data_IF_570600845423
#
_entry.id   IF_570600845423
#
_cell.length_a   1.000
_cell.length_b   1.000
_cell.length_c   1.000
_cell.angle_alpha   90.00
_cell.angle_beta   90.00
_cell.angle_gamma   90.00
#
_symmetry.space_group_name_H-M   'P 1'
#
loop_
_entity.id
_entity.type
_entity.pdbx_description
1 polymer ?
#
# COMPACT_ATOMS: atom_id res chain seq x y z
N UNK A 1 11.43 -11.81 -19.44
CA UNK A 1 10.34 -10.70 -18.40
C UNK A 1 10.46 -9.74 -18.97
N UNK A 2 9.02 -9.48 -19.37
CA UNK A 2 9.08 -7.75 -19.58
C UNK A 2 9.04 -6.55 -18.93
N UNK A 3 8.87 -5.64 -19.24
CA UNK A 3 8.60 -4.33 -18.18
C UNK A 3 7.81 -4.33 -17.34
N UNK A 4 6.70 -4.95 -17.01
CA UNK A 4 5.34 -4.84 -16.59
C UNK A 4 5.81 -5.69 -15.03
N UNK A 5 6.35 -6.80 -15.70
CA UNK A 5 6.71 -8.34 -14.61
C UNK A 5 8.02 -7.56 -14.05
N UNK A 6 8.35 -6.71 -14.51
CA UNK A 6 10.02 -6.38 -13.64
C UNK A 6 9.31 -5.60 -12.20
N UNK A 7 8.62 -4.89 -12.86
CA UNK A 7 8.12 -3.60 -11.86
C UNK A 7 7.07 -3.70 -10.66
N UNK A 8 6.23 -4.56 -11.60
CA UNK A 8 5.19 -5.92 -10.01
C UNK A 8 6.36 -6.78 -8.93
N UNK A 9 7.54 -7.08 -10.03
CA UNK A 9 8.65 -8.17 -8.95
C UNK A 9 9.30 -7.45 -7.84
N UNK A 10 9.20 -5.89 -8.04
CA UNK A 10 10.13 -4.66 -7.86
C UNK A 10 9.32 -4.39 -6.41
N UNK A 11 7.98 -4.12 -7.02
CA UNK A 11 6.90 -3.73 -5.83
C UNK A 11 6.78 -4.82 -4.57
N UNK A 12 6.87 -5.87 -5.11
CA UNK A 12 6.80 -6.58 -4.41
C UNK A 12 7.70 -7.06 -3.41
N UNK A 13 9.23 -7.06 -3.75
CA UNK A 13 10.26 -7.25 -3.19
C UNK A 13 10.36 -6.34 -2.16
N UNK A 14 10.13 -5.10 -2.79
CA UNK A 14 9.84 -3.56 -1.81
C UNK A 14 8.55 -3.57 -0.68
N UNK A 15 7.34 -4.00 -1.05
CA UNK A 15 6.41 -4.29 0.10
C UNK A 15 6.78 -5.46 1.27
N UNK A 16 7.63 -6.73 0.59
CA UNK A 16 8.39 -7.08 1.99
C UNK A 16 9.69 -6.29 2.43
N UNK A 17 9.91 -5.65 1.88
CA UNK A 17 11.25 -4.80 3.21
C UNK A 17 10.24 -3.91 3.61
N UNK A 18 9.39 -3.26 3.30
CA UNK A 18 8.44 -2.72 4.38
C UNK A 18 7.90 -3.55 5.25
N UNK A 19 7.78 -4.88 5.69
CA UNK A 19 7.07 -6.02 6.30
C UNK A 19 6.25 -6.40 6.31
N UNK A 20 5.74 -6.44 4.67
CA UNK A 20 4.33 -7.02 4.70
C UNK A 20 4.71 -8.36 4.66
N UNK A 21 3.44 -9.38 4.75
CA UNK A 21 3.29 -10.38 5.52
C UNK A 21 3.91 -11.40 4.35
N UNK A 22 4.83 -12.51 4.60
CA UNK A 22 4.90 -14.09 3.46
C UNK A 22 3.89 -14.24 2.74
N UNK A 23 2.21 -14.19 3.68
CA UNK A 23 1.40 -15.06 2.31
C UNK A 23 0.84 -13.74 1.60
N UNK A 24 1.01 -12.85 1.86
CA UNK A 24 0.78 -11.65 1.05
C UNK A 24 1.39 -11.37 -0.36
N UNK A 25 2.68 -11.56 0.45
CA UNK A 25 3.59 -11.38 -0.81
C UNK A 25 3.94 -12.50 -1.95
N UNK A 26 3.73 -13.42 -1.30
CA UNK A 26 3.30 -14.83 -2.12
C UNK A 26 2.10 -15.11 -3.07
N UNK A 27 0.57 -14.42 -2.64
CA UNK A 27 -0.30 -14.26 -3.47
C UNK A 27 -0.47 -13.46 -4.36
N UNK A 28 0.86 -12.18 -3.96
CA UNK A 28 0.67 -11.50 -5.18
C UNK A 28 1.58 -12.34 -6.08
N UNK A 29 2.89 -12.69 -5.71
CA UNK A 29 3.61 -13.63 -6.26
C UNK A 29 2.81 -14.63 -7.39
N UNK A 30 2.14 -15.10 -7.09
CA UNK A 30 1.68 -16.51 -7.80
C UNK A 30 0.37 -15.13 -8.78
N UNK A 31 -0.11 -14.35 -8.10
CA UNK A 31 -0.98 -13.00 -9.58
C UNK A 31 0.17 -13.17 -10.42
N UNK A 32 1.27 -12.87 -10.43
CA UNK A 32 1.97 -12.34 -11.26
C UNK A 32 2.65 -13.09 -12.08
N UNK A 33 3.20 -14.29 -11.10
CA UNK A 33 3.81 -15.41 -12.32
C UNK A 33 2.44 -15.85 -13.16
N UNK A 34 1.00 -15.79 -13.19
CA UNK A 34 -0.14 -15.92 -13.85
C UNK A 34 -0.71 -14.89 -15.10
N UNK A 35 0.68 -13.49 -14.64
CA UNK A 35 0.41 -12.42 -15.71
C UNK A 35 -1.01 -11.37 -15.25
N UNK A 36 -1.21 -12.05 -13.91
CA UNK A 36 -2.75 -10.98 -13.36
C UNK A 36 -1.36 -9.62 -12.45
N UNK A 37 -0.98 -9.07 -13.53
CA UNK A 37 0.08 -7.74 -13.04
C UNK A 37 -0.89 -6.92 -12.33
N UNK A 38 -2.15 -6.62 -12.39
CA UNK A 38 -3.03 -5.78 -12.02
C UNK A 38 -3.70 -6.29 -10.48
N UNK A 39 -3.82 -7.27 -10.15
CA UNK A 39 -4.46 -8.00 -9.11
C UNK A 39 -2.91 -8.16 -8.50
N UNK A 40 -2.15 -8.32 -8.74
CA UNK A 40 -0.79 -8.63 -8.19
C UNK A 40 -0.67 -6.98 -7.42
N UNK A 41 -0.60 -5.72 -7.91
CA UNK A 41 -0.80 -4.89 -7.81
C UNK A 41 -1.56 -3.98 -6.49
N UNK A 42 -2.91 -4.39 -7.01
CA UNK A 42 -4.19 -4.46 -5.99
C UNK A 42 -4.01 -4.95 -4.84
N UNK A 43 -3.28 -6.53 -4.61
CA UNK A 43 -2.91 -7.54 -3.41
C UNK A 43 -1.98 -6.42 -2.47
N UNK A 44 -0.91 -5.78 -3.36
CA UNK A 44 -0.16 -5.30 -2.49
C UNK A 44 -0.34 -3.92 -1.80
N UNK A 45 -0.74 -2.93 -2.73
CA UNK A 45 -1.51 -1.52 -2.25
C UNK A 45 -2.46 -1.79 -1.05
N UNK A 46 -3.59 -2.78 -1.31
CA UNK A 46 -4.75 -3.11 -0.51
C UNK A 46 -4.18 -3.61 1.08
N UNK A 47 -3.55 -4.60 0.86
CA UNK A 47 -2.83 -5.12 2.37
C UNK A 47 -1.62 -3.78 2.53
N UNK A 48 -1.15 -3.67 2.55
CA UNK A 48 -0.35 -2.47 2.63
C UNK A 48 -1.35 -1.50 3.96
N UNK A 49 -2.06 -1.12 3.00
CA UNK A 49 -3.25 -0.38 4.20
C UNK A 49 -3.66 -0.71 5.32
N UNK A 50 -4.47 -1.69 4.55
CA UNK A 50 -5.34 -2.75 5.77
C UNK A 50 -4.77 -2.88 6.82
N UNK A 51 -3.10 -3.63 6.89
CA UNK A 51 -2.23 -3.48 7.98
C UNK A 51 -1.65 -1.89 8.21
N UNK A 52 -1.83 -1.25 7.93
CA UNK A 52 -1.46 0.10 8.42
C UNK A 52 0.15 0.45 8.19
N UNK A 53 0.40 -0.52 7.14
CA UNK A 53 1.91 -0.48 6.90
C UNK A 53 2.79 1.05 6.45
N UNK A 54 3.52 1.53 7.22
CA UNK A 54 4.34 2.40 6.66
C UNK A 54 5.07 2.45 5.81
N UNK A 55 4.62 3.95 4.71
CA UNK A 55 5.76 3.90 3.19
C UNK A 55 6.68 4.91 3.33
N UNK A 56 6.88 5.39 2.69
CA UNK A 56 8.25 6.33 2.19
C UNK A 56 7.97 7.10 1.18
N UNK A 57 8.62 8.25 0.82
CA UNK A 57 7.81 8.31 -0.40
C UNK A 57 8.64 7.98 -1.82
N UNK A 58 9.72 7.21 -1.44
CA UNK A 58 10.57 6.63 -2.24
C UNK A 58 9.67 5.03 -3.16
N UNK A 59 9.03 4.39 -2.09
CA UNK A 59 7.94 3.35 -2.28
C UNK A 59 6.79 4.27 -2.85
N UNK A 60 6.07 5.07 -2.13
CA UNK A 60 4.73 5.57 -3.34
C UNK A 60 5.00 6.20 -4.55
N UNK A 61 6.65 6.48 -4.92
CA UNK A 61 6.85 6.99 -6.22
C UNK A 61 6.88 5.48 -7.11
N UNK A 62 7.03 4.48 -6.41
CA UNK A 62 7.13 3.36 -7.09
C UNK A 62 6.02 2.96 -7.37
N UNK A 63 5.12 2.70 -6.80
CA UNK A 63 3.29 2.48 -6.79
C UNK A 63 2.95 3.57 -7.89
N UNK A 64 3.60 4.46 -7.67
CA UNK A 64 2.71 5.61 -9.42
C UNK A 64 3.11 5.21 -10.45
N UNK A 65 4.55 4.84 -10.38
CA UNK A 65 4.99 4.47 -11.65
C UNK A 65 4.63 2.72 -12.30
N UNK A 66 4.42 2.66 -11.33
CA UNK A 66 4.02 0.48 -11.83
C UNK A 66 2.73 1.06 -11.98
N UNK A 67 1.11 1.85 -11.53
CA UNK A 67 0.47 2.17 -11.80
C UNK A 67 0.23 2.63 -13.20
N UNK A 68 1.03 3.52 -13.50
CA UNK A 68 0.95 4.50 -14.64
C UNK A 68 1.45 3.50 -15.80
N UNK A 69 2.28 2.49 -15.69
CA UNK A 69 2.85 1.38 -17.04
C UNK A 69 1.35 0.65 -17.23
N UNK A 70 0.43 0.49 -15.83
CA UNK A 70 -0.69 -0.41 -16.55
C UNK A 70 -1.96 0.17 -16.74
N UNK A 71 -1.77 1.58 -16.83
CA UNK A 71 -2.65 2.16 -16.97
C UNK A 71 -3.98 2.52 -15.84
N UNK A 72 -3.13 2.50 -14.85
CA UNK A 72 -4.63 2.09 -13.45
C UNK A 72 -4.64 3.75 -13.23
N UNK A 73 -5.90 4.16 -12.47
CA UNK A 73 -6.41 5.11 -11.81
C UNK A 73 -5.67 5.86 -11.16
N UNK A 74 -5.46 7.33 -10.89
CA UNK A 74 -4.95 7.48 -9.62
C UNK A 74 -5.47 7.29 -8.48
N UNK A 75 -7.22 7.24 -8.61
CA UNK A 75 -8.25 7.15 -7.69
C UNK A 75 -8.32 5.83 -6.83
N UNK A 76 -7.49 4.75 -7.51
CA UNK A 76 -7.58 3.22 -7.07
C UNK A 76 -6.53 3.23 -6.34
N UNK A 77 -5.39 3.42 -5.96
CA UNK A 77 -4.17 3.25 -4.71
C UNK A 77 -3.83 4.87 -4.24
N UNK A 78 -4.50 5.71 -4.48
CA UNK A 78 -3.87 6.91 -3.99
C UNK A 78 -4.24 7.09 -2.32
N UNK A 79 -5.17 6.50 -1.54
CA UNK A 79 -5.49 6.01 -0.38
C UNK A 79 -4.39 5.41 0.35
N UNK A 80 -3.22 5.22 -0.39
CA UNK A 80 -2.07 4.47 0.56
C UNK A 80 -1.10 6.06 1.10
N UNK A 81 -1.73 7.31 0.45
CA UNK A 81 -0.74 7.96 0.73
C UNK A 81 -0.91 8.72 2.19
N UNK A 82 -2.14 8.14 2.73
CA UNK A 82 -2.40 7.95 4.02
C UNK A 82 -1.55 7.03 4.95
N UNK A 83 -0.67 6.20 4.42
CA UNK A 83 0.79 5.67 4.98
C UNK A 83 1.89 6.44 5.04
N UNK A 84 2.35 7.07 4.26
CA UNK A 84 3.50 7.90 3.96
C UNK A 84 4.14 8.34 4.99
N UNK A 85 4.89 8.46 6.13
CA UNK A 85 5.57 8.57 7.17
C UNK A 85 6.16 9.66 6.52
N UNK A 86 6.22 10.84 7.29
CA UNK A 86 6.88 12.37 6.97
C UNK A 86 6.87 12.70 8.82
N UNK A 87 7.59 13.40 8.82
CA UNK A 87 7.91 14.57 10.26
C UNK A 87 6.61 15.54 10.20
N UNK A 88 6.04 15.69 8.77
CA UNK A 88 4.95 16.97 8.61
C UNK A 88 3.24 16.14 8.41
N UNK A 89 3.36 14.56 8.53
CA UNK A 89 2.10 14.23 8.08
C UNK A 89 2.16 13.19 9.35
N UNK A 90 0.86 13.47 9.71
CA UNK A 90 -0.08 12.43 11.05
C UNK A 90 -0.46 11.14 10.46
N UNK A 91 -0.09 10.25 11.14
CA UNK A 91 -0.44 8.96 10.88
C UNK A 91 -1.95 8.71 10.72
N UNK A 92 -1.96 7.80 9.75
CA UNK A 92 -3.62 7.52 10.16
C UNK A 92 -4.19 6.75 11.50
N UNK A 93 -3.27 5.23 12.05
CA UNK A 93 -3.00 4.72 13.22
C UNK A 93 -3.46 6.21 14.41
N UNK A 94 -2.97 7.06 13.92
CA UNK A 94 -2.59 7.99 15.43
C UNK A 94 -3.75 8.97 15.34
N UNK A 95 -4.35 8.90 13.71
CA UNK A 95 -5.74 9.63 13.52
C UNK A 95 -7.26 8.84 14.08
N UNK A 96 -7.23 7.38 13.95
CA UNK A 96 -8.33 6.52 13.89
C UNK A 96 -7.84 6.41 16.06
N UNK A 97 -6.74 6.59 16.77
CA UNK A 97 -7.00 6.06 17.82
C UNK A 97 -7.77 7.72 18.78
N UNK A 98 -7.13 8.63 17.88
CA UNK A 98 -7.86 9.79 18.47
C UNK A 98 -9.16 10.07 18.20
N UNK A 99 -9.63 9.76 16.84
CA UNK A 99 -11.10 9.49 16.78
C UNK A 99 -11.81 9.03 17.88
N UNK A 100 -11.33 7.36 18.12
CA UNK A 100 -12.29 6.41 19.31
C UNK A 100 -11.99 7.27 20.46
N UNK A 101 -10.91 7.91 21.17
CA UNK A 101 -11.23 8.67 22.26
C UNK A 101 -12.20 9.92 22.30
N UNK A 102 -12.10 10.72 21.56
CA UNK A 102 -13.21 11.87 21.38
C UNK A 102 -14.48 11.24 21.18
N UNK A 103 -14.49 10.02 20.68
CA UNK A 103 -16.20 9.16 20.83
C UNK A 103 -16.37 8.68 21.90
N UNK A 104 -15.47 8.21 23.08
CA UNK A 104 -15.35 8.27 24.41
C UNK A 104 -15.47 9.20 25.08
N UNK A 105 -15.22 10.28 24.75
CA UNK A 105 -14.80 11.57 25.33
C UNK A 105 -16.73 12.23 25.33
N UNK A 106 -17.58 11.97 24.33
CA UNK A 106 -18.83 12.36 23.89
C UNK A 106 -19.95 11.91 24.26
N UNK A 107 -19.51 10.56 24.26
CA UNK A 107 -20.66 9.71 24.92
C UNK A 107 -20.44 9.88 26.45
N UNK A 108 -20.09 10.41 27.47
CA UNK A 108 -19.99 10.27 29.03
C UNK A 108 -20.07 12.13 28.96
N UNK A 109 -20.74 12.57 28.79
CA UNK A 109 -21.28 14.31 28.57
C UNK A 109 -22.53 14.23 28.37
#
# INVERSE_FOLDING_TARGET
MNKIEKLTLALIDAAGALGLSKVDLDNATILSNSHEYGLAFDTIVTQLYEYDIDIDIEFYNLVVDVAQKMRIPENTYSFIRELIRDKNVVPKSVKDKLAEILHLLKDNT
#
